data_IF_873813990531
#
_entry.id   IF_873813990531
#
_cell.length_a   1.000
_cell.length_b   1.000
_cell.length_c   1.000
_cell.angle_alpha   90.00
_cell.angle_beta   90.00
_cell.angle_gamma   90.00
#
_symmetry.space_group_name_H-M   'P 1'
#
loop_
_entity.id
_entity.type
_entity.pdbx_description
1 polymer ?
#
# COMPACT_ATOMS: atom_id res chain seq x y z
N UNK A 1 -6.00 -14.85 20.91
CA UNK A 1 -5.46 -13.64 19.51
C UNK A 1 -6.45 -12.28 19.10
N UNK A 2 -5.67 -11.46 19.35
CA UNK A 2 -5.74 -9.98 18.91
C UNK A 2 -6.79 -9.96 17.74
N UNK A 3 -7.52 -9.30 17.75
CA UNK A 3 -8.52 -8.49 16.78
C UNK A 3 -7.94 -6.98 16.78
N UNK A 4 -8.13 -6.78 15.34
CA UNK A 4 -8.08 -5.48 14.85
C UNK A 4 -8.96 -4.42 15.64
N UNK A 5 -10.08 -4.55 16.49
CA UNK A 5 -10.80 -3.71 17.40
C UNK A 5 -10.34 -3.54 19.09
N UNK A 6 -8.96 -4.39 18.82
CA UNK A 6 -8.36 -4.72 20.38
C UNK A 6 -9.26 -5.60 21.15
N UNK A 7 -10.43 -6.29 20.79
CA UNK A 7 -10.97 -7.75 21.41
C UNK A 7 -9.43 -8.51 21.25
N UNK A 8 -10.31 -9.88 22.34
CA UNK A 8 -9.54 -11.05 22.22
C UNK A 8 -10.36 -12.25 21.60
N UNK A 9 -10.39 -13.22 20.44
CA UNK A 9 -10.59 -14.16 20.17
C UNK A 9 -9.82 -15.34 20.71
N UNK A 10 -10.55 -16.46 21.31
CA UNK A 10 -10.05 -17.72 21.57
C UNK A 10 -10.26 -18.66 20.38
N UNK A 11 -9.03 -19.55 19.90
CA UNK A 11 -9.56 -20.16 18.61
C UNK A 11 -8.89 -21.72 18.50
N UNK A 12 -9.08 -22.48 18.16
CA UNK A 12 -8.41 -23.93 18.14
C UNK A 12 -8.11 -23.55 16.84
N UNK A 13 -6.48 -23.62 16.46
CA UNK A 13 -5.89 -24.10 15.04
C UNK A 13 -5.12 -24.74 15.08
N UNK A 14 -5.37 -25.68 13.55
CA UNK A 14 -4.62 -26.71 13.09
C UNK A 14 -3.52 -26.00 11.84
N UNK A 15 -2.29 -25.73 12.62
CA UNK A 15 -1.31 -24.88 11.68
C UNK A 15 -0.92 -25.66 10.65
N UNK A 16 -0.79 -25.01 9.29
CA UNK A 16 -0.42 -25.40 7.88
C UNK A 16 0.56 -25.11 7.79
N UNK A 17 0.98 -23.78 7.27
CA UNK A 17 2.26 -23.21 6.82
C UNK A 17 2.45 -21.90 7.40
N UNK A 18 3.93 -21.64 8.04
CA UNK A 18 4.53 -20.47 8.55
C UNK A 18 5.10 -19.70 7.50
N UNK A 19 4.56 -18.67 6.77
CA UNK A 19 4.94 -17.75 6.31
C UNK A 19 5.84 -16.20 6.66
N UNK A 20 6.84 -15.37 6.45
CA UNK A 20 7.03 -14.37 6.45
C UNK A 20 6.46 -13.58 4.60
N UNK A 21 6.06 -12.38 5.55
CA UNK A 21 5.54 -11.52 4.69
C UNK A 21 5.78 -9.92 5.47
N UNK A 22 6.00 -9.39 4.22
CA UNK A 22 5.44 -7.31 4.96
C UNK A 22 6.33 -7.38 6.44
N UNK A 23 7.25 -7.87 6.82
CA UNK A 23 8.45 -7.40 7.88
C UNK A 23 7.52 -8.15 9.32
N UNK A 24 6.61 -9.38 9.04
CA UNK A 24 5.92 -10.16 9.84
C UNK A 24 5.65 -11.87 9.80
N UNK A 25 5.90 -12.43 10.81
CA UNK A 25 5.43 -13.67 10.48
C UNK A 25 4.04 -13.67 10.32
N UNK A 26 3.16 -14.82 9.65
CA UNK A 26 2.34 -15.29 9.62
C UNK A 26 2.37 -16.81 9.82
N UNK A 27 1.02 -17.02 10.34
CA UNK A 27 0.56 -18.68 10.51
C UNK A 27 -0.73 -18.67 10.12
N UNK A 28 -1.04 -19.41 8.78
CA UNK A 28 -1.82 -20.42 8.01
C UNK A 28 -2.18 -21.30 8.09
N UNK A 29 -3.66 -21.53 9.11
CA UNK A 29 -4.21 -22.77 9.45
C UNK A 29 -5.98 -22.67 9.69
N UNK A 30 -6.34 -24.08 9.72
CA UNK A 30 -7.35 -24.25 10.29
C UNK A 30 -8.10 -23.54 10.90
N UNK A 31 -9.24 -22.81 11.31
CA UNK A 31 -9.86 -22.30 12.63
C UNK A 31 -11.13 -23.43 12.94
N UNK A 32 -11.39 -23.57 13.91
CA UNK A 32 -12.59 -24.42 14.35
C UNK A 32 -13.34 -23.28 14.85
N UNK A 33 -13.35 -22.22 15.33
CA UNK A 33 -14.80 -20.90 15.42
C UNK A 33 -14.69 -20.60 14.21
N UNK A 34 -14.09 -20.21 13.26
CA UNK A 34 -14.53 -19.63 11.45
C UNK A 34 -14.83 -20.84 10.92
N UNK A 35 -14.55 -22.42 11.04
CA UNK A 35 -14.54 -23.68 9.89
C UNK A 35 -13.80 -23.32 8.83
N UNK A 36 -12.67 -22.76 8.80
CA UNK A 36 -12.32 -22.03 7.64
C UNK A 36 -10.48 -22.29 7.90
N UNK A 37 -9.53 -22.14 6.75
CA UNK A 37 -8.33 -21.83 6.77
C UNK A 37 -8.42 -20.13 6.84
N UNK A 38 -7.45 -19.52 7.54
CA UNK A 38 -7.57 -18.45 8.06
C UNK A 38 -5.86 -17.83 8.05
N UNK A 39 -5.68 -16.64 8.08
CA UNK A 39 -4.24 -16.62 8.16
C UNK A 39 -4.41 -15.45 9.09
N UNK A 40 -2.93 -15.64 10.67
CA UNK A 40 -3.01 -15.09 11.96
C UNK A 40 -1.68 -14.32 11.67
N UNK A 41 -1.75 -13.38 12.19
CA UNK A 41 -0.30 -12.45 12.43
C UNK A 41 -0.20 -12.98 13.63
N UNK A 42 1.50 -13.74 13.93
CA UNK A 42 1.59 -14.19 14.56
C UNK A 42 1.92 -13.23 16.20
N UNK A 43 2.55 -11.76 15.37
CA UNK A 43 2.45 -10.70 16.63
C UNK A 43 1.36 -10.25 17.31
N UNK A 44 -0.07 -10.90 17.23
CA UNK A 44 -0.93 -11.01 17.26
C UNK A 44 -1.44 -11.99 18.72
N UNK A 45 -0.72 -13.02 18.37
CA UNK A 45 -1.17 -14.06 18.91
C UNK A 45 -0.51 -13.35 20.46
N UNK A 46 -0.92 -14.06 21.85
CA UNK A 46 -0.78 -13.58 23.09
C UNK A 46 -0.60 -14.88 23.85
N UNK A 47 -0.87 -15.70 23.93
CA UNK A 47 -0.96 -16.99 24.01
C UNK A 47 -0.92 -18.08 23.06
N UNK A 48 -0.10 -19.11 23.43
CA UNK A 48 -0.48 -20.64 23.06
C UNK A 48 -0.32 -21.73 23.50
N UNK A 49 -0.59 -22.72 23.85
CA UNK A 49 -1.23 -23.80 24.33
C UNK A 49 -1.26 -25.03 23.12
N UNK A 50 -0.21 -26.09 22.97
CA UNK A 50 0.13 -26.95 22.96
C UNK A 50 -1.16 -28.10 23.08
N UNK A 51 -2.14 -28.59 22.18
CA UNK A 51 -2.90 -29.72 22.15
C UNK A 51 -2.22 -30.91 22.09
N UNK A 52 -2.92 -31.81 22.31
CA UNK A 52 -2.22 -33.42 22.42
C UNK A 52 -3.35 -34.05 20.82
N UNK A 53 -3.72 -32.97 20.37
CA UNK A 53 -4.42 -33.38 19.10
C UNK A 53 -3.64 -33.01 18.26
N UNK A 54 -3.32 -34.66 17.46
CA UNK A 54 -2.20 -34.72 16.08
C UNK A 54 -3.16 -34.02 14.51
N UNK A 55 -2.22 -33.44 14.20
CA UNK A 55 -3.02 -32.67 13.31
C UNK A 55 -2.08 -33.19 11.95
N UNK A 56 -2.77 -33.49 10.69
CA UNK A 56 -2.03 -33.36 9.38
C UNK A 56 -3.36 -32.72 8.96
N UNK A 57 -2.09 -31.86 7.96
CA UNK A 57 -2.53 -30.95 6.92
C UNK A 57 -3.43 -31.64 5.66
N UNK A 58 -4.28 -31.16 5.24
CA UNK A 58 -5.30 -32.08 4.14
C UNK A 58 -4.17 -32.12 3.23
N UNK A 59 -3.87 -33.23 2.13
CA UNK A 59 -3.09 -33.76 1.22
C UNK A 59 -3.69 -32.67 -0.23
N UNK A 60 -4.85 -32.27 -0.12
CA UNK A 60 -5.37 -31.25 -0.92
C UNK A 60 -5.05 -29.64 -0.42
N UNK A 61 -4.80 -29.35 0.39
CA UNK A 61 -4.41 -27.81 0.68
C UNK A 61 -3.18 -27.69 -0.25
N UNK A 62 -3.27 -26.69 -0.74
CA UNK A 62 -2.12 -26.10 -1.38
C UNK A 62 -2.20 -24.68 -0.99
N UNK A 63 -0.80 -23.83 -0.53
CA UNK A 63 -0.92 -22.06 -0.61
C UNK A 63 -1.12 -21.53 -1.17
N UNK A 64 -0.48 -22.32 -2.80
CA UNK A 64 -1.02 -21.34 -4.14
C UNK A 64 -2.45 -21.00 -4.25
N UNK A 65 -3.16 -22.17 -4.28
CA UNK A 65 -5.02 -22.48 -4.63
C UNK A 65 -5.58 -21.70 -3.06
N UNK A 66 -4.72 -21.58 -1.99
CA UNK A 66 -5.02 -20.17 -0.96
C UNK A 66 -4.81 -19.41 -1.17
N UNK A 67 -3.84 -18.60 -1.23
CA UNK A 67 -3.66 -17.35 -1.51
C UNK A 67 -4.10 -16.90 -3.10
N UNK A 68 -4.46 -17.77 -4.05
CA UNK A 68 -4.09 -17.38 -5.21
C UNK A 68 -3.60 -16.26 -5.52
N UNK A 69 -3.87 -15.04 -5.92
CA UNK A 69 -3.12 -13.99 -6.47
C UNK A 69 -3.50 -12.86 -6.10
N UNK A 70 -3.38 -12.91 -4.34
CA UNK A 70 -3.45 -11.76 -3.34
C UNK A 70 -2.34 -10.75 -3.89
N UNK A 71 -2.81 -9.56 -3.43
CA UNK A 71 -1.13 -8.85 -3.56
C UNK A 71 -0.29 -9.33 -2.32
N UNK A 72 -0.51 -9.73 -1.29
CA UNK A 72 0.20 -10.18 -0.47
C UNK A 72 0.19 -11.26 0.52
N UNK A 73 -1.58 -11.06 0.95
CA UNK A 73 -1.91 -12.51 1.71
C UNK A 73 -3.00 -13.00 1.89
N UNK A 74 -3.80 -11.76 1.46
CA UNK A 74 -5.36 -11.57 2.15
C UNK A 74 -6.23 -11.94 0.58
N UNK A 75 -6.70 -13.09 -0.06
CA UNK A 75 -7.43 -13.11 -1.16
C UNK A 75 -8.68 -12.57 -1.12
N UNK A 76 -9.33 -11.60 -1.80
CA UNK A 76 -10.68 -11.37 -1.41
C UNK A 76 -11.74 -11.94 -2.71
N UNK A 77 -12.93 -12.54 -2.15
CA UNK A 77 -13.62 -13.28 -2.81
C UNK A 77 -14.19 -12.55 -4.45
N UNK A 78 -14.55 -13.67 -4.98
CA UNK A 78 -14.99 -13.50 -6.45
C UNK A 78 -13.74 -13.17 -7.30
N UNK A 79 -13.85 -12.47 -8.89
CA UNK A 79 -12.62 -12.81 -9.51
C UNK A 79 -11.47 -12.33 -9.38
N UNK A 80 -10.40 -12.52 -10.44
CA UNK A 80 -9.11 -11.49 -10.38
C UNK A 80 -9.99 -10.18 -10.93
N UNK A 81 -8.61 -9.20 -11.07
CA UNK A 81 -8.46 -7.97 -11.54
C UNK A 81 -7.07 -7.60 -12.20
N UNK A 82 -7.67 -7.51 -13.20
CA UNK A 82 -6.66 -6.76 -14.27
C UNK A 82 -6.42 -5.37 -14.19
N UNK A 83 -5.43 -4.88 -13.25
CA UNK A 83 -4.73 -3.67 -12.68
C UNK A 83 -3.97 -2.58 -13.57
N UNK A 84 -3.94 -1.86 -14.07
CA UNK A 84 -3.13 -0.91 -14.62
C UNK A 84 -3.19 -0.18 -14.24
N UNK A 85 -1.59 0.57 -13.52
CA UNK A 85 -1.15 1.84 -12.95
C UNK A 85 -0.19 2.73 -13.70
N UNK A 86 -0.51 4.06 -13.96
CA UNK A 86 0.82 4.44 -14.47
C UNK A 86 1.38 5.59 -13.32
N UNK A 87 3.23 4.83 -13.38
CA UNK A 87 3.94 5.59 -12.34
C UNK A 87 4.63 6.55 -13.31
N UNK A 88 4.89 7.69 -12.32
CA UNK A 88 5.85 9.25 -12.87
C UNK A 88 6.96 8.70 -13.17
N UNK A 89 7.86 9.54 -13.69
CA UNK A 89 9.29 9.14 -13.88
C UNK A 89 10.40 9.30 -12.69
N UNK A 90 9.82 9.78 -11.77
CA UNK A 90 10.67 10.16 -10.34
C UNK A 90 10.38 8.89 -9.80
N UNK A 91 9.51 7.87 -9.93
CA UNK A 91 8.78 6.62 -9.30
C UNK A 91 9.61 5.55 -9.90
N UNK A 92 9.45 5.64 -11.46
CA UNK A 92 9.19 4.83 -12.52
C UNK A 92 10.51 3.63 -12.16
N UNK A 93 11.61 4.21 -12.09
CA UNK A 93 13.19 2.95 -12.29
C UNK A 93 13.11 2.09 -10.77
N UNK A 94 12.25 2.69 -9.54
CA UNK A 94 12.62 2.13 -8.50
C UNK A 94 11.84 0.81 -7.96
N UNK A 95 10.43 1.37 -8.75
CA UNK A 95 9.35 0.56 -9.15
C UNK A 95 9.35 -0.60 -9.95
N UNK A 96 9.74 -0.80 -11.11
CA UNK A 96 10.63 -1.69 -12.19
C UNK A 96 11.77 -2.47 -11.48
N UNK A 97 12.52 -1.74 -10.79
CA UNK A 97 13.85 -2.55 -9.87
C UNK A 97 13.03 -4.10 -8.98
N UNK A 98 11.74 -3.68 -8.57
CA UNK A 98 11.46 -5.08 -7.64
C UNK A 98 10.51 -5.87 -8.58
N UNK A 99 10.38 -7.03 -7.93
CA UNK A 99 9.27 -8.25 -8.18
C UNK A 99 8.03 -8.09 -6.72
N UNK A 100 7.35 -7.00 -7.40
CA UNK A 100 6.41 -6.82 -6.08
C UNK A 100 5.34 -7.69 -6.12
N UNK A 101 4.71 -8.83 -7.45
CA UNK A 101 3.82 -10.02 -7.66
C UNK A 101 4.10 -10.59 -9.28
N UNK A 102 3.94 -12.38 -8.86
CA UNK A 102 4.35 -13.29 -10.06
C UNK A 102 3.99 -12.54 -11.10
N UNK A 103 2.20 -11.92 -11.18
CA UNK A 103 2.17 -11.81 -12.73
C UNK A 103 2.43 -10.31 -13.38
N UNK A 104 3.07 -9.44 -12.28
CA UNK A 104 3.26 -8.23 -12.94
C UNK A 104 4.36 -8.02 -14.00
N UNK A 105 4.25 -7.05 -15.00
CA UNK A 105 4.61 -6.42 -16.19
C UNK A 105 4.59 -5.40 -16.43
N UNK A 106 5.70 -4.72 -16.52
CA UNK A 106 6.19 -3.41 -17.05
C UNK A 106 6.39 -2.74 -18.42
N UNK A 107 6.01 -1.74 -18.27
CA UNK A 107 6.64 -1.33 -19.58
C UNK A 107 6.96 0.58 -19.53
N UNK A 108 8.13 0.87 -19.98
CA UNK A 108 8.37 2.25 -19.76
C UNK A 108 8.10 2.95 -21.06
N UNK A 109 7.65 4.40 -20.60
CA UNK A 109 7.17 4.90 -21.75
C UNK A 109 7.99 5.78 -22.08
N UNK A 110 7.78 6.87 -23.43
CA UNK A 110 9.16 7.72 -23.73
C UNK A 110 9.54 8.88 -22.72
N UNK A 111 8.49 9.55 -22.10
CA UNK A 111 8.49 10.17 -21.06
C UNK A 111 8.49 10.21 -19.93
N UNK A 112 9.55 8.63 -19.94
CA UNK A 112 10.25 8.08 -18.70
C UNK A 112 9.36 7.59 -17.90
N UNK A 113 8.22 7.68 -17.66
CA UNK A 113 6.93 7.21 -16.95
C UNK A 113 7.34 5.42 -17.12
N UNK A 114 6.41 4.84 -16.45
CA UNK A 114 6.02 3.55 -16.13
C UNK A 114 4.52 3.01 -16.05
N UNK A 115 3.98 2.29 -17.19
CA UNK A 115 3.01 1.28 -17.16
C UNK A 115 3.33 -0.08 -16.35
N UNK A 116 2.62 -0.16 -15.64
CA UNK A 116 2.50 -1.37 -14.34
C UNK A 116 1.37 -2.00 -14.08
N UNK A 117 1.47 -2.97 -14.99
CA UNK A 117 0.21 -3.98 -14.85
C UNK A 117 0.58 -5.09 -14.18
N UNK A 118 -0.73 -5.94 -13.44
CA UNK A 118 -0.87 -6.80 -12.16
C UNK A 118 -1.97 -7.86 -12.40
N UNK A 119 -2.37 -8.27 -12.67
CA UNK A 119 -3.42 -9.53 -11.55
C UNK A 119 -3.65 -9.95 -10.72
N UNK A 120 -4.65 -9.42 -10.24
CA UNK A 120 -4.95 -9.88 -8.42
C UNK A 120 -6.16 -10.22 -7.72
N UNK A 121 -6.00 -10.47 -6.71
CA UNK A 121 -7.53 -11.96 -6.19
C UNK A 121 -7.85 -10.72 -5.37
N UNK A 122 -7.94 -9.06 -5.44
CA UNK A 122 -8.73 -8.41 -4.78
C UNK A 122 -7.80 -7.26 -4.86
N UNK A 123 -8.45 -5.99 -4.07
CA UNK A 123 -8.54 -5.13 -4.46
C UNK A 123 -7.83 -3.87 -2.99
N UNK A 124 -7.84 -4.31 -2.27
CA UNK A 124 -7.85 -3.80 -0.89
C UNK A 124 -6.17 -3.70 -0.39
N UNK A 125 -5.41 -4.73 -0.42
CA UNK A 125 -4.43 -4.79 -0.27
C UNK A 125 -3.34 -4.16 -1.17
N UNK A 126 -3.51 -3.71 -2.42
CA UNK A 126 -2.82 -3.43 -3.44
C UNK A 126 -2.90 -1.55 -3.03
N UNK A 127 -4.39 -0.97 -2.86
CA UNK A 127 -5.19 0.67 -3.04
C UNK A 127 -3.87 0.86 -1.57
N UNK A 128 -3.36 0.30 -0.68
CA UNK A 128 -2.32 0.57 0.18
C UNK A 128 -1.11 0.75 -0.51
N UNK A 129 -1.14 0.10 -1.13
CA UNK A 129 0.78 0.12 -1.77
C UNK A 129 0.69 1.22 -3.33
N UNK A 130 -0.32 1.50 -3.60
CA UNK A 130 -0.73 2.45 -4.32
C UNK A 130 -0.68 4.07 -3.68
N UNK A 131 -1.43 4.19 -2.69
CA UNK A 131 -1.35 5.34 -1.96
C UNK A 131 -0.03 5.80 -1.24
N UNK A 132 1.17 4.80 -0.95
CA UNK A 132 2.11 4.78 -0.31
C UNK A 132 3.22 6.17 -1.48
N UNK A 133 2.89 5.91 -3.06
CA UNK A 133 3.15 6.68 -4.27
C UNK A 133 2.90 8.25 -3.99
N UNK A 134 1.41 8.07 -3.73
CA UNK A 134 1.15 9.37 -3.37
C UNK A 134 0.75 9.90 -4.91
N UNK A 135 0.97 11.09 -5.18
CA UNK A 135 0.66 11.45 -6.73
C UNK A 135 1.35 10.91 -7.85
N UNK A 136 2.43 10.23 -7.30
CA UNK A 136 3.36 9.80 -8.66
C UNK A 136 2.50 7.97 -8.87
N UNK A 137 1.54 7.95 -8.59
CA UNK A 137 0.86 6.88 -8.97
C UNK A 137 -0.90 6.42 -9.28
N UNK A 138 -0.39 6.92 -10.70
CA UNK A 138 -2.20 7.08 -11.33
C UNK A 138 -3.15 5.27 -11.54
N UNK A 139 -3.53 5.11 -11.09
CA UNK A 139 -4.23 3.58 -11.41
C UNK A 139 -5.32 4.37 -12.56
N UNK A 140 -4.56 3.35 -13.61
CA UNK A 140 -5.28 3.47 -15.21
C UNK A 140 -6.84 2.77 -15.17
N UNK A 141 -7.02 1.46 -15.00
CA UNK A 141 -7.83 0.37 -14.27
C UNK A 141 -7.26 -0.62 -13.46
N UNK A 142 -8.61 -1.26 -12.61
CA UNK A 142 -9.81 -1.03 -13.15
C UNK A 142 -10.76 0.29 -12.61
N UNK A 143 -11.92 0.43 -13.00
CA UNK A 143 -12.47 1.94 -12.58
C UNK A 143 -13.00 1.46 -11.20
N UNK A 144 -12.91 0.15 -10.39
CA UNK A 144 -13.10 -0.09 -9.37
C UNK A 144 -12.28 0.24 -8.00
N UNK A 145 -10.67 0.28 -8.65
CA UNK A 145 -9.66 0.27 -7.91
C UNK A 145 -9.56 1.91 -7.96
N UNK A 146 -9.96 2.33 -9.14
CA UNK A 146 -9.82 4.34 -9.00
C UNK A 146 -10.67 5.23 -7.97
N UNK A 147 -12.62 4.05 -7.91
CA UNK A 147 -13.05 4.92 -7.28
C UNK A 147 -12.86 4.44 -5.19
N UNK A 148 -11.97 3.28 -5.63
CA UNK A 148 -10.69 3.19 -3.99
C UNK A 148 -10.80 3.73 -3.97
N UNK A 149 -9.61 4.15 -4.30
CA UNK A 149 -8.50 5.52 -4.07
C UNK A 149 -9.27 6.94 -3.95
N UNK A 150 -9.89 7.24 -4.74
CA UNK A 150 -10.67 8.19 -4.79
C UNK A 150 -11.50 8.46 -3.32
N UNK A 151 -11.68 7.20 -2.78
CA UNK A 151 -12.46 7.61 -1.72
C UNK A 151 -11.25 7.42 -0.29
N UNK A 152 -10.15 6.86 -0.98
CA UNK A 152 -9.36 7.03 0.41
C UNK A 152 -9.04 8.25 0.49
N UNK A 153 -8.34 8.51 -0.81
CA UNK A 153 -8.16 10.30 -1.45
C UNK A 153 -9.24 11.52 -0.46
N UNK A 154 -10.35 11.14 -0.66
CA UNK A 154 -11.69 12.24 -0.25
C UNK A 154 -11.43 12.58 1.42
N UNK A 155 -11.02 10.78 2.10
CA UNK A 155 -11.25 11.16 3.71
C UNK A 155 -9.43 11.59 3.82
N UNK A 156 -8.29 11.47 3.45
CA UNK A 156 -7.34 11.83 3.63
C UNK A 156 -7.26 13.24 3.62
N UNK A 157 -7.80 14.36 2.25
CA UNK A 157 -8.09 15.50 2.57
C UNK A 157 -8.63 15.74 3.75
N UNK A 158 -9.92 15.40 3.74
CA UNK A 158 -10.59 15.55 4.91
C UNK A 158 -10.00 15.99 6.45
N UNK A 159 -8.96 15.00 6.67
CA UNK A 159 -8.29 14.87 7.56
C UNK A 159 -7.34 16.40 7.58
N UNK A 160 -6.49 16.58 6.46
CA UNK A 160 -5.72 17.86 6.02
C UNK A 160 -6.47 19.01 5.77
N UNK A 161 -7.94 18.80 5.79
CA UNK A 161 -9.03 19.84 5.46
C UNK A 161 -8.05 21.62 5.70
N UNK A 162 -7.47 21.76 6.75
CA UNK A 162 -7.05 23.09 7.66
C UNK A 162 -5.83 23.78 6.24
N UNK A 163 -4.98 23.08 6.71
CA UNK A 163 -3.72 22.53 5.72
C UNK A 163 -4.12 23.02 4.32
N UNK A 164 -4.82 22.51 3.70
CA UNK A 164 -5.18 22.61 2.11
C UNK A 164 -5.70 24.20 2.10
N UNK A 165 -6.98 24.43 2.95
CA UNK A 165 -7.64 25.57 2.78
C UNK A 165 -6.52 26.66 2.65
N UNK A 166 -5.62 26.62 4.01
CA UNK A 166 -4.29 27.76 4.43
C UNK A 166 -3.51 27.59 2.74
N UNK A 167 -3.04 26.86 2.17
CA UNK A 167 -2.27 26.43 1.03
C UNK A 167 -3.38 27.36 -0.38
N UNK A 168 -4.37 26.90 -0.42
CA UNK A 168 -5.22 27.67 -1.42
C UNK A 168 -5.52 28.92 -0.91
N UNK A 169 -5.49 29.40 0.18
CA UNK A 169 -6.04 31.03 0.16
C UNK A 169 -5.10 31.32 0.80
N UNK A 170 -3.86 31.75 1.00
CA UNK A 170 -3.04 32.14 1.99
C UNK A 170 -3.00 33.81 2.55
N UNK A 171 -3.07 33.54 3.32
CA UNK A 171 -3.24 35.40 4.02
C UNK A 171 -2.34 36.10 3.69
N UNK A 172 -3.35 37.08 3.73
CA UNK A 172 -2.77 38.34 2.96
C UNK A 172 -1.41 38.86 3.35
N UNK A 173 -0.74 38.50 4.31
CA UNK A 173 0.34 39.06 5.17
C UNK A 173 1.85 38.35 4.38
N UNK A 174 1.53 36.99 3.68
CA UNK A 174 2.07 36.13 2.75
C UNK A 174 2.53 36.56 1.70
N UNK A 175 1.35 37.37 0.88
CA UNK A 175 1.79 38.13 -0.28
C UNK A 175 3.16 38.67 -0.21
N UNK A 176 3.55 38.61 -1.77
CA UNK A 176 4.90 39.33 -1.65
C UNK A 176 4.25 40.61 -1.36
N UNK A 177 5.20 41.92 -0.80
CA UNK A 177 4.47 43.20 -0.33
C UNK A 177 5.45 43.51 -2.12
N UNK A 178 4.43 43.97 -3.11
CA UNK A 178 5.11 45.29 -3.80
C UNK A 178 6.14 45.92 -3.21
N UNK A 179 7.50 45.68 -3.41
CA UNK A 179 8.55 46.88 -2.98
C UNK A 179 8.38 47.69 -4.19
N UNK A 180 7.82 49.21 -4.16
CA UNK A 180 8.39 49.74 -5.06
C UNK A 180 10.30 49.18 -5.62
N UNK A 181 10.38 48.58 -6.64
CA UNK A 181 11.56 49.25 -7.66
C UNK A 181 11.90 50.64 -7.46
N UNK A 182 12.94 50.30 -5.68
CA UNK A 182 14.33 51.83 -5.70
C UNK A 182 15.41 51.36 -6.59
N UNK A 183 15.61 52.31 -7.41
CA UNK A 183 16.67 52.71 -8.22
C UNK A 183 17.91 51.48 -7.62
N UNK A 184 18.99 51.11 -8.34
CA UNK A 184 20.14 50.94 -8.63
C UNK A 184 20.75 50.07 -7.81
N UNK A 185 20.46 48.51 -8.39
CA UNK A 185 21.85 47.69 -7.93
C UNK A 185 22.69 47.54 -9.45
N UNK A 186 23.57 47.35 -8.84
CA UNK A 186 25.29 46.91 -9.85
C UNK A 186 25.21 45.85 -10.46
N UNK A 187 25.05 45.71 -11.85
CA UNK A 187 25.39 44.09 -12.13
C UNK A 187 26.76 44.05 -11.88
N UNK A 188 26.95 42.65 -10.90
CA UNK A 188 28.35 42.48 -10.83
C UNK A 188 28.76 41.45 -9.73
N UNK A 189 28.09 40.77 -9.03
CA UNK A 189 28.32 39.84 -7.88
C UNK A 189 27.71 38.70 -7.45
N UNK A 190 27.87 36.99 -7.95
CA UNK A 190 27.64 36.40 -7.55
C UNK A 190 27.32 35.72 -6.10
N UNK A 191 26.50 35.26 -5.24
CA UNK A 191 26.76 34.93 -4.14
C UNK A 191 26.36 33.17 -4.27
N UNK A 192 27.61 32.74 -3.46
CA UNK A 192 27.64 31.08 -2.95
C UNK A 192 26.83 31.12 -1.41
N UNK A 193 25.72 29.24 -2.21
CA UNK A 193 24.69 29.19 -1.43
C UNK A 193 25.53 28.04 -0.19
N UNK A 194 26.21 28.17 0.77
CA UNK A 194 26.72 27.00 1.63
C UNK A 194 25.52 25.86 2.04
N UNK A 195 25.29 25.17 2.07
CA UNK A 195 24.33 24.51 2.93
C UNK A 195 24.89 23.37 3.68
N UNK A 196 25.06 23.96 5.40
CA UNK A 196 25.34 23.10 6.26
C UNK A 196 24.67 21.65 6.27
N UNK A 197 25.74 21.00 6.72
CA UNK A 197 25.20 19.37 7.17
C UNK A 197 24.58 19.33 8.33
#
# INVERSE_FOLDING_TARGET
YRLQDGQFALTKVFPYRLLFSRRSWYLIGRSTVHRAVRTFNVGRIQEVTLLEDRVRVPRRFSLDRYLRNAWHLIPERGRDWHVHIRFGPKVATNVAEVTWHKTQKVEFLPDGSLDFYVTVSGLSEISWWILGYGQEAEVIEPPQLRQLIARHVARLAQVYRQEIEALTNPPLSAQPKEYPFSEGIDAGRAFAILQDR
#
